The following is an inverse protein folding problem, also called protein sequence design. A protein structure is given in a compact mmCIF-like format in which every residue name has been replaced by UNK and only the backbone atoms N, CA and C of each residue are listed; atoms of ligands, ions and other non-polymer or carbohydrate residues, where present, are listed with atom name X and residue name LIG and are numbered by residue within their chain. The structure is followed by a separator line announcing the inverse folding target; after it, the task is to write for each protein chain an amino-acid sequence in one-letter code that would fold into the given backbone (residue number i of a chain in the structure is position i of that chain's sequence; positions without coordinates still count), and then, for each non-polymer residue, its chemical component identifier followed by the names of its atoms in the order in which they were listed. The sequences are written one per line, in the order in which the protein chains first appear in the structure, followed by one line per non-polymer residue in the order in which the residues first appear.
data_IF_697254940686
#
_entry.id   IF_697254940686
#
_cell.length_a   1.000
_cell.length_b   1.000
_cell.length_c   1.000
_cell.angle_alpha   90.00
_cell.angle_beta   90.00
_cell.angle_gamma   90.00
#
_symmetry.space_group_name_H-M   'P 1'
#
loop_
_entity.id
_entity.type
_entity.pdbx_description
1 polymer ?
#
# COMPACT_ATOMS: atom_id res chain seq x y z
N UNK A 1 -11.94 16.05 -26.00
CA UNK A 1 -11.75 15.91 -24.53
C UNK A 1 -11.07 16.68 -24.07
N UNK A 2 -12.05 17.01 -22.76
CA UNK A 2 -11.16 17.86 -21.56
C UNK A 2 -10.16 16.83 -20.86
N UNK A 3 -9.32 16.82 -20.78
CA UNK A 3 -8.22 16.09 -20.64
C UNK A 3 -8.45 16.40 -18.89
N UNK A 4 -8.76 14.94 -17.94
CA UNK A 4 -9.19 15.02 -17.09
C UNK A 4 -7.87 14.83 -16.19
N UNK A 5 -7.50 16.06 -15.22
CA UNK A 5 -6.09 16.22 -14.39
C UNK A 5 -5.59 14.94 -13.84
N UNK A 6 -4.54 14.33 -14.30
CA UNK A 6 -3.81 13.51 -13.69
C UNK A 6 -3.38 13.66 -12.08
N UNK A 7 -4.28 13.29 -11.27
CA UNK A 7 -4.42 13.35 -9.42
C UNK A 7 -3.17 12.33 -8.66
N UNK A 8 -1.98 12.90 -8.54
CA UNK A 8 -1.01 11.82 -7.82
C UNK A 8 -1.59 11.76 -6.51
N UNK A 9 -2.18 10.64 -5.97
CA UNK A 9 -2.88 10.49 -5.14
C UNK A 9 -2.07 9.46 -4.14
N UNK A 10 -1.82 9.68 -2.83
CA UNK A 10 -0.88 8.80 -2.01
C UNK A 10 -1.54 8.80 -0.38
N UNK A 11 -1.47 7.93 -0.47
CA UNK A 11 -2.42 7.29 0.99
C UNK A 11 -0.97 6.96 2.04
N UNK A 12 -1.06 7.49 3.19
CA UNK A 12 0.26 7.21 4.27
C UNK A 12 -0.37 6.32 5.64
N UNK A 13 -0.09 5.60 6.45
CA UNK A 13 -0.43 4.77 7.28
C UNK A 13 0.60 4.28 8.04
N UNK A 14 0.48 3.91 9.59
CA UNK A 14 1.21 3.22 10.09
C UNK A 14 0.36 2.02 10.32
N UNK A 15 0.76 0.76 10.23
CA UNK A 15 0.12 -0.47 10.57
C UNK A 15 0.91 -1.29 11.44
N UNK A 16 1.03 -0.44 12.53
CA UNK A 16 1.77 -1.24 13.79
C UNK A 16 2.21 -2.50 13.90
N UNK A 17 2.88 -3.02 12.85
CA UNK A 17 3.01 -4.48 13.07
C UNK A 17 1.80 -5.82 12.76
N UNK A 18 0.97 -4.67 12.35
CA UNK A 18 -0.22 -5.54 12.54
C UNK A 18 -0.33 -6.25 10.69
N UNK A 19 -0.58 -7.56 11.38
CA UNK A 19 -0.25 -8.79 9.38
C UNK A 19 -2.18 -8.82 9.10
N UNK A 20 -2.92 -8.35 9.88
CA UNK A 20 -4.25 -8.37 9.69
C UNK A 20 -4.77 -6.88 8.85
N UNK A 21 -3.88 -5.84 9.73
CA UNK A 21 -4.38 -4.31 9.08
C UNK A 21 -3.41 -4.31 7.42
N UNK A 22 -2.53 -5.10 7.61
CA UNK A 22 -2.04 -4.83 6.32
C UNK A 22 -2.73 -5.37 4.75
N UNK A 23 -3.05 -7.14 5.25
CA UNK A 23 -3.98 -7.76 4.29
C UNK A 23 -5.29 -7.25 4.20
N UNK A 24 -5.99 -6.42 5.38
CA UNK A 24 -6.94 -5.48 4.73
C UNK A 24 -6.77 -4.34 4.01
N UNK A 25 -5.90 -3.79 4.17
CA UNK A 25 -5.42 -2.33 3.35
C UNK A 25 -5.16 -2.70 1.92
N UNK A 26 -4.07 -3.86 1.87
CA UNK A 26 -4.09 -4.19 0.08
C UNK A 26 -4.79 -4.80 -0.50
N UNK A 27 -5.81 -5.91 0.15
CA UNK A 27 -7.03 -6.37 -0.66
C UNK A 27 -8.43 -5.78 -0.38
N UNK A 28 -8.30 -4.59 0.16
CA UNK A 28 -9.83 -3.63 0.32
C UNK A 28 -9.96 -3.09 -1.06
N UNK A 29 -11.40 -2.68 -1.14
CA UNK A 29 -12.01 -1.88 -2.73
C UNK A 29 -11.77 -1.01 -2.73
N UNK A 30 -10.38 -0.29 -1.92
CA UNK A 30 -10.01 1.22 -2.36
C UNK A 30 -8.87 1.34 -2.86
N UNK A 31 -8.11 0.27 -2.66
CA UNK A 31 -6.60 0.33 -2.90
C UNK A 31 -5.80 0.80 -4.09
N UNK A 32 -7.18 0.77 -5.24
CA UNK A 32 -6.59 0.96 -6.70
C UNK A 32 -6.81 2.47 -6.95
N UNK A 33 -7.49 3.16 -6.10
CA UNK A 33 -8.34 4.73 -6.07
C UNK A 33 -6.43 5.54 -5.86
N UNK A 34 -5.65 4.82 -5.17
CA UNK A 34 -4.23 5.40 -5.00
C UNK A 34 -3.04 5.12 -5.41
N UNK A 35 -2.52 5.92 -5.95
CA UNK A 35 -1.21 5.78 -6.65
C UNK A 35 0.22 5.45 -5.89
N UNK A 36 0.16 5.51 -4.43
CA UNK A 36 1.08 5.54 -3.55
C UNK A 36 1.10 4.97 -2.57
N UNK A 37 1.55 4.12 -1.64
CA UNK A 37 0.98 3.78 -0.21
C UNK A 37 2.15 4.00 -0.20
N UNK A 38 2.55 4.92 1.58
CA UNK A 38 3.66 5.12 1.87
C UNK A 38 3.21 4.42 3.50
N UNK A 39 3.49 3.05 3.64
CA UNK A 39 3.61 2.31 5.23
C UNK A 39 4.73 2.64 5.97
N UNK A 40 4.51 2.40 7.32
CA UNK A 40 4.99 2.98 8.28
C UNK A 40 4.96 1.59 9.42
N UNK A 41 5.94 0.68 9.65
CA UNK A 41 5.68 -0.21 10.74
C UNK A 41 5.44 -1.54 9.67
N UNK A 42 5.37 -2.00 8.84
CA UNK A 42 4.81 -2.83 7.75
C UNK A 42 5.15 -4.41 8.48
N UNK A 43 3.84 -5.58 8.26
CA UNK A 43 3.90 -6.53 8.62
C UNK A 43 5.13 -6.91 7.97
N UNK A 44 6.59 -7.29 9.02
CA UNK A 44 7.40 -8.39 8.62
C UNK A 44 7.31 -9.60 8.57
N UNK A 45 7.10 -10.82 7.78
CA UNK A 45 6.80 -12.06 7.78
C UNK A 45 8.29 -12.69 8.65
N UNK A 46 8.25 -13.96 9.20
CA UNK A 46 9.23 -14.73 9.76
C UNK A 46 10.52 -14.78 8.69
N UNK A 47 10.11 -14.99 7.62
CA UNK A 47 11.53 -14.57 6.36
C UNK A 47 12.05 -13.66 5.63
N UNK A 48 11.63 -12.68 6.53
CA UNK A 48 11.72 -11.22 6.52
C UNK A 48 11.12 -10.01 5.37
N UNK A 49 10.40 -10.86 4.77
CA UNK A 49 9.24 -9.93 3.62
C UNK A 49 8.29 -9.61 3.72
N UNK A 50 8.05 -8.22 3.61
CA UNK A 50 7.19 -7.70 3.66
C UNK A 50 5.74 -8.40 2.39
N UNK A 51 4.75 -8.67 2.72
CA UNK A 51 3.42 -9.13 1.80
C UNK A 51 2.84 -7.72 0.89
N UNK A 52 3.18 -8.41 -0.53
CA UNK A 52 2.50 -6.85 -1.40
C UNK A 52 1.02 -7.82 -2.51
N UNK A 53 0.74 -7.35 -3.17
CA UNK A 53 -0.18 -7.82 -4.21
C UNK A 53 0.27 -7.17 -5.35
N UNK A 54 0.45 -8.53 -6.53
CA UNK A 54 0.99 -8.02 -7.53
C UNK A 54 0.54 -6.81 -8.61
N UNK A 55 -0.69 -5.74 -7.80
CA UNK A 55 -0.96 -4.44 -8.36
C UNK A 55 0.29 -2.97 -7.39
N UNK A 56 1.01 -3.81 -6.81
CA UNK A 56 2.25 -2.91 -6.24
C UNK A 56 3.41 -3.51 -5.92
N UNK A 57 4.71 -2.60 -6.61
CA UNK A 57 6.03 -2.95 -6.39
C UNK A 57 6.19 -2.15 -4.90
N UNK A 58 6.89 -2.96 -4.25
CA UNK A 58 7.57 -2.65 -3.11
C UNK A 58 8.84 -1.67 -3.30
N UNK A 59 8.90 -0.81 -2.89
CA UNK A 59 10.42 0.47 -2.90
C UNK A 59 10.77 0.70 -1.72
N UNK A 60 12.32 0.33 -1.27
CA UNK A 60 12.70 0.58 0.23
C UNK A 60 13.79 1.56 -0.31
N UNK A 61 14.16 2.80 0.68
CA UNK A 61 14.86 3.41 0.55
C UNK A 61 16.50 2.93 0.74
#
# INVERSE_FOLDING_TARGET
QPETPQLLRIWQQNLNGSDQAQHSLLNGPGISHWSILALQEPHINTLMNMLSTSSYHAVYP
#
